data_IF_849067639466
#
_entry.id   IF_849067639466
#
_cell.length_a   1.000
_cell.length_b   1.000
_cell.length_c   1.000
_cell.angle_alpha   90.00
_cell.angle_beta   90.00
_cell.angle_gamma   90.00
#
_symmetry.space_group_name_H-M   'P 1'
#
loop_
_entity.id
_entity.type
_entity.pdbx_description
1 polymer ?
#
# COMPACT_ATOMS: atom_id res chain seq x y z
N UNK A 1 -14.27 -0.03 20.25
CA UNK A 1 -12.64 0.03 20.62
C UNK A 1 -12.07 -0.57 19.17
N UNK A 2 -12.13 -2.19 18.93
CA UNK A 2 -12.09 -2.62 17.62
C UNK A 2 -11.67 -1.70 16.32
N UNK A 3 -12.58 -0.81 16.25
CA UNK A 3 -12.80 -0.14 14.90
C UNK A 3 -12.25 0.65 14.84
N UNK A 4 -11.83 1.75 16.21
CA UNK A 4 -11.17 3.03 16.71
C UNK A 4 -9.72 2.30 16.40
N UNK A 5 -9.08 1.30 17.17
CA UNK A 5 -7.91 0.59 16.87
C UNK A 5 -7.71 0.35 15.50
N UNK A 6 -8.70 -0.08 14.45
CA UNK A 6 -8.36 -0.45 12.87
C UNK A 6 -7.85 0.65 12.35
N UNK A 7 -8.77 1.86 12.66
CA UNK A 7 -8.73 2.97 12.03
C UNK A 7 -7.12 3.95 12.09
N UNK A 8 -7.24 3.64 13.27
CA UNK A 8 -5.38 4.29 13.83
C UNK A 8 -4.85 3.98 13.24
N UNK A 9 -4.46 2.63 13.08
CA UNK A 9 -3.83 1.78 12.13
C UNK A 9 -3.36 1.75 10.78
N UNK A 10 -4.42 1.96 10.69
CA UNK A 10 -4.62 2.19 8.90
C UNK A 10 -4.35 3.77 8.79
N UNK A 11 -3.69 4.77 9.33
CA UNK A 11 -3.33 5.83 8.82
C UNK A 11 -2.24 5.36 8.75
N UNK A 12 -1.39 5.47 9.58
CA UNK A 12 0.45 4.97 9.06
C UNK A 12 0.08 4.31 7.89
N UNK A 13 -0.38 3.26 7.61
CA UNK A 13 -0.55 2.28 6.32
C UNK A 13 -0.23 3.50 5.31
N UNK A 14 -1.51 4.25 5.51
CA UNK A 14 -1.79 5.03 4.41
C UNK A 14 -0.93 6.35 4.26
N UNK A 15 -0.17 6.91 5.09
CA UNK A 15 1.14 7.47 4.92
C UNK A 15 2.18 6.44 4.42
N UNK A 16 2.13 5.27 4.45
CA UNK A 16 3.39 4.86 4.07
C UNK A 16 3.02 4.77 2.16
N UNK A 17 1.83 4.52 2.21
CA UNK A 17 1.18 4.30 0.91
C UNK A 17 1.61 5.82 -0.23
N UNK A 18 1.25 6.97 0.52
CA UNK A 18 1.82 8.24 -0.11
C UNK A 18 3.41 8.29 -0.17
N UNK A 19 4.26 7.88 0.58
CA UNK A 19 5.29 8.11 0.59
C UNK A 19 6.08 6.92 -0.14
N UNK A 20 5.39 6.10 -0.48
CA UNK A 20 5.65 4.64 -2.06
C UNK A 20 5.49 5.66 -3.27
N UNK A 21 4.46 6.31 -3.45
CA UNK A 21 3.98 6.96 -4.69
C UNK A 21 5.03 8.65 -4.57
N UNK A 22 5.07 9.19 -3.43
CA UNK A 22 6.14 10.40 -3.57
C UNK A 22 7.38 9.70 -4.37
N UNK A 23 8.52 8.48 -3.27
CA UNK A 23 9.17 7.85 -4.17
C UNK A 23 9.07 7.71 -5.83
N UNK A 24 8.16 6.93 -6.09
CA UNK A 24 7.78 6.33 -7.36
C UNK A 24 7.56 7.65 -8.57
N UNK A 25 7.30 8.59 -8.10
CA UNK A 25 7.19 10.13 -9.00
C UNK A 25 8.50 10.72 -9.02
N UNK A 26 9.45 10.73 -8.04
CA UNK A 26 10.53 11.82 -7.81
C UNK A 26 11.98 11.17 -7.73
N UNK A 27 11.84 9.85 -7.11
CA UNK A 27 13.20 9.10 -6.41
C UNK A 27 12.79 7.32 -6.74
N UNK A 28 12.12 6.52 -7.72
CA UNK A 28 11.71 5.68 -8.01
C UNK A 28 12.33 4.33 -7.43
N UNK A 29 14.05 4.99 -7.65
CA UNK A 29 15.40 3.92 -7.61
C UNK A 29 15.40 3.63 -6.21
N UNK A 30 14.45 4.77 -5.19
CA UNK A 30 14.78 3.78 -3.58
C UNK A 30 14.11 2.86 -3.63
N UNK A 31 12.74 2.34 -3.95
CA UNK A 31 11.74 2.13 -4.23
C UNK A 31 12.28 0.53 -4.45
N UNK A 32 13.74 0.22 -4.88
CA UNK A 32 13.85 -0.66 -6.10
C UNK A 32 15.15 -1.78 -5.12
N UNK A 33 15.67 -0.70 -3.67
CA UNK A 33 16.47 -0.69 -3.05
C UNK A 33 16.20 -2.35 -2.20
N UNK A 34 16.81 -3.14 -1.85
CA UNK A 34 16.73 -4.34 -0.84
C UNK A 34 14.90 -3.15 0.15
N UNK A 35 15.85 -2.58 0.79
CA UNK A 35 15.11 -1.96 2.15
C UNK A 35 13.50 -1.46 1.48
N UNK A 36 13.59 -0.53 0.47
CA UNK A 36 12.48 -0.46 -0.45
C UNK A 36 11.45 -1.30 -0.59
N UNK A 37 12.10 -2.37 -1.42
CA UNK A 37 11.07 -3.54 -1.76
C UNK A 37 10.65 -4.25 -0.71
N UNK A 38 11.53 -4.00 0.76
CA UNK A 38 10.77 -4.74 1.94
C UNK A 38 9.73 -4.24 2.57
N UNK A 39 9.69 -2.77 2.44
CA UNK A 39 8.33 -1.50 3.19
C UNK A 39 7.43 -1.63 2.29
N UNK A 40 7.81 -1.57 0.67
CA UNK A 40 7.00 -1.89 -0.39
C UNK A 40 5.81 -2.96 -0.15
N UNK A 41 6.74 -4.63 -0.37
CA UNK A 41 5.86 -5.31 0.07
C UNK A 41 5.11 -5.43 1.11
N UNK A 42 5.75 -5.41 2.18
CA UNK A 42 5.16 -5.43 3.52
C UNK A 42 4.25 -4.52 3.46
N UNK A 43 3.62 -2.99 3.39
CA UNK A 43 2.97 -2.30 3.33
C UNK A 43 1.73 -3.50 1.97
N UNK A 44 1.96 -3.65 1.20
CA UNK A 44 1.04 -4.39 0.53
C UNK A 44 0.31 -5.43 1.15
N UNK A 45 0.94 -6.28 2.50
CA UNK A 45 0.83 -7.79 2.90
C UNK A 45 -0.10 -7.04 4.05
N UNK A 46 0.38 -5.90 4.55
CA UNK A 46 -0.48 -5.22 5.93
C UNK A 46 -2.00 -5.05 5.72
N UNK A 47 -1.72 -3.97 4.17
CA UNK A 47 -3.11 -3.62 3.17
C UNK A 47 -4.17 -4.44 3.08
N UNK A 48 -3.83 -5.59 2.64
CA UNK A 48 -4.84 -6.99 2.50
C UNK A 48 -5.12 -7.50 3.83
N UNK A 49 -4.17 -7.90 5.02
CA UNK A 49 -4.79 -8.01 6.00
C UNK A 49 -5.73 -7.27 6.75
N UNK A 50 -5.27 -6.29 6.62
CA UNK A 50 -6.19 -4.59 6.94
C UNK A 50 -7.94 -4.93 6.50
N UNK A 51 -7.91 -4.87 5.46
CA UNK A 51 -9.03 -5.24 4.59
C UNK A 51 -9.43 -6.14 4.82
N UNK A 52 -8.72 -7.26 5.56
CA UNK A 52 -9.70 -8.48 5.57
C UNK A 52 -10.19 -8.54 7.00
N UNK A 53 -9.56 -7.86 7.78
CA UNK A 53 -10.29 -8.14 8.98
C UNK A 53 -11.25 -6.84 9.06
N UNK A 54 -11.18 -5.66 8.40
CA UNK A 54 -12.52 -4.87 8.42
C UNK A 54 -13.56 -5.74 7.69
N UNK A 55 -13.19 -6.56 6.54
CA UNK A 55 -14.31 -7.55 6.13
C UNK A 55 -15.19 -8.24 7.11
N UNK A 56 -14.31 -8.91 7.70
CA UNK A 56 -14.69 -9.63 8.61
C UNK A 56 -15.28 -9.34 10.05
N UNK A 57 -14.55 -8.67 10.67
CA UNK A 57 -15.26 -7.95 11.86
C UNK A 57 -15.96 -6.95 12.01
N UNK A 58 -16.31 -6.46 10.99
CA UNK A 58 -17.31 -5.10 11.21
C UNK A 58 -18.06 -5.36 9.96
N UNK A 59 -19.46 -5.52 10.27
CA UNK A 59 -20.14 -5.24 9.09
C UNK A 59 -21.08 -3.99 9.75
N UNK A 60 -21.63 -3.40 8.89
CA UNK A 60 -22.68 -2.51 8.48
C UNK A 60 -22.49 -1.09 9.41
N UNK A 61 -21.39 -0.06 9.11
CA UNK A 61 -21.79 1.01 9.31
C UNK A 61 -21.08 1.58 7.73
N UNK A 62 -21.20 2.81 7.51
CA UNK A 62 -21.11 3.74 6.44
C UNK A 62 -19.36 4.02 6.42
N UNK A 63 -18.86 4.63 8.16
CA UNK A 63 -18.00 4.92 7.65
C UNK A 63 -16.93 3.99 7.60
N UNK A 64 -17.02 2.70 8.12
CA UNK A 64 -16.26 1.58 8.36
C UNK A 64 -15.77 1.03 6.59
N UNK A 65 -17.37 1.05 5.65
CA UNK A 65 -17.27 0.76 4.37
C UNK A 65 -16.35 1.84 3.46
N UNK A 66 -16.53 3.15 4.57
CA UNK A 66 -15.42 3.96 3.24
C UNK A 66 -14.05 3.69 3.67
N UNK A 67 -14.03 3.81 4.82
CA UNK A 67 -12.12 3.20 4.90
C UNK A 67 -12.19 1.50 4.37
N UNK A 68 -12.98 0.81 4.28
CA UNK A 68 -12.47 -0.45 3.72
C UNK A 68 -12.41 -0.20 2.21
N UNK A 69 -13.08 0.67 2.25
CA UNK A 69 -12.74 1.00 0.43
C UNK A 69 -11.79 2.19 -0.16
N UNK A 70 -11.11 2.64 0.99
CA UNK A 70 -10.14 3.14 0.82
C UNK A 70 -8.72 2.13 1.11
N UNK A 71 -8.48 1.17 2.07
CA UNK A 71 -7.67 0.62 2.24
C UNK A 71 -7.56 -0.21 0.62
N UNK A 72 -8.85 -0.86 0.34
CA UNK A 72 -8.09 -1.50 -0.80
C UNK A 72 -7.86 -0.76 -2.05
N UNK A 73 -8.20 0.41 -2.20
CA UNK A 73 -8.01 1.14 -3.31
C UNK A 73 -6.46 1.76 -3.39
N UNK A 74 -6.43 2.05 -1.99
CA UNK A 74 -5.05 2.38 -1.71
C UNK A 74 -4.20 1.26 -1.96
N UNK A 75 -4.03 0.10 -1.82
CA UNK A 75 -3.23 -0.80 -1.80
C UNK A 75 -2.92 -1.35 -3.17
N UNK A 76 -4.10 -1.41 -3.89
CA UNK A 76 -4.37 -1.63 -4.91
C UNK A 76 -3.49 -0.71 -6.35
N UNK A 77 -3.95 0.65 -5.74
CA UNK A 77 -2.54 1.06 -6.22
C UNK A 77 -1.39 1.22 -6.16
N UNK A 78 -0.89 0.74 -4.93
CA UNK A 78 0.22 0.78 -4.50
C UNK A 78 1.12 -1.01 -4.99
N UNK A 79 0.05 -1.53 -5.34
CA UNK A 79 0.43 -2.85 -6.34
C UNK A 79 0.59 -3.18 -8.01
N UNK A 80 -0.15 -2.10 -8.27
CA UNK A 80 -0.34 -1.36 -9.48
C UNK A 80 1.33 -0.63 -10.04
N UNK A 81 1.80 0.35 -8.93
CA UNK A 81 2.74 1.32 -8.91
C UNK A 81 4.20 -0.11 -8.80
N UNK A 82 4.22 -0.80 -8.00
CA UNK A 82 4.83 -2.01 -7.69
C UNK A 82 5.21 -3.20 -9.48
N UNK A 83 4.30 -3.01 -10.07
CA UNK A 83 4.32 -3.67 -10.73
C UNK A 83 4.94 -2.54 -12.21
N UNK A 84 4.27 -1.88 -12.30
CA UNK A 84 5.55 -0.80 -13.02
C UNK A 84 7.01 -0.51 -12.65
N UNK A 85 7.03 -0.33 -11.46
CA UNK A 85 8.54 -0.04 -11.15
C UNK A 85 9.25 -1.22 -11.52
N UNK A 86 8.50 -2.30 -11.55
CA UNK A 86 9.49 -3.81 -11.89
C UNK A 86 9.59 -3.80 -13.22
N UNK A 87 8.96 -3.35 -13.91
CA UNK A 87 9.16 -3.26 -15.77
C UNK A 87 10.08 -2.02 -16.06
N UNK A 88 10.03 -0.61 -15.81
CA UNK A 88 10.99 0.30 -15.33
C UNK A 88 12.23 -0.32 -15.47
N UNK A 89 12.43 -1.04 -14.07
CA UNK A 89 13.71 -1.27 -13.57
C UNK A 89 14.59 -2.59 -14.72
N UNK A 90 13.74 -3.14 -15.32
CA UNK A 90 13.75 -4.45 -16.18
C UNK A 90 14.33 -3.73 -17.67
N UNK A 91 13.35 -3.02 -18.13
CA UNK A 91 14.14 -1.92 -19.25
C UNK A 91 15.26 -1.17 -19.13
N UNK A 92 15.35 -0.62 -18.07
CA UNK A 92 16.26 -0.40 -17.45
C UNK A 92 17.77 -0.60 -17.37
N UNK A 93 18.05 -1.47 -16.61
CA UNK A 93 18.73 -2.69 -16.44
C UNK A 93 19.33 -3.01 -17.76
N UNK A 94 18.34 -3.65 -18.60
CA UNK A 94 18.83 -4.05 -20.06
C UNK A 94 19.45 -2.66 -20.76
N UNK A 95 19.41 -1.73 -20.78
CA UNK A 95 19.87 -1.05 -21.65
C UNK A 95 21.47 -0.87 -21.27
N UNK A 96 22.44 -1.12 -22.59
CA UNK A 96 23.56 -1.23 -22.26
C UNK A 96 24.64 0.17 -21.26
#
# INVERSE_FOLDING_TARGET
MLKIALTLVSIPLIITHLFILYFWIFDWRQLVTDVGLIVWVGSIKFGILLYLVFRIYIKTEKITILNQKLIFATTFLTILLAFFALIIEFITSSMP
#
